data_IF_467586915466
#
_entry.id   IF_467586915466
#
_cell.length_a   1.000
_cell.length_b   1.000
_cell.length_c   1.000
_cell.angle_alpha   90.00
_cell.angle_beta   90.00
_cell.angle_gamma   90.00
#
_symmetry.space_group_name_H-M   'P 1'
#
loop_
_entity.id
_entity.type
_entity.pdbx_description
1 polymer ?
#
# COMPACT_ATOMS: atom_id res chain seq x y z
N UNK A 1 15.18 -46.01 15.60
CA UNK A 1 15.59 -45.41 16.85
C UNK A 1 16.83 -45.39 16.62
N UNK A 2 17.50 -44.21 17.05
CA UNK A 2 18.66 -43.96 17.36
C UNK A 2 19.82 -42.66 17.10
N UNK A 3 19.13 -41.47 17.07
CA UNK A 3 19.42 -40.33 17.08
C UNK A 3 19.65 -39.64 18.58
N UNK A 4 19.67 -40.12 19.24
CA UNK A 4 19.92 -39.39 20.55
C UNK A 4 21.22 -39.44 21.39
N UNK A 5 22.39 -38.51 21.28
CA UNK A 5 23.43 -38.82 21.66
C UNK A 5 24.01 -36.90 22.17
N UNK A 6 24.14 -37.17 23.91
CA UNK A 6 24.24 -36.15 24.47
C UNK A 6 24.97 -34.93 24.05
N UNK A 7 24.58 -33.80 23.84
CA UNK A 7 25.76 -32.33 24.32
C UNK A 7 27.02 -32.78 23.82
N UNK A 8 27.48 -32.72 22.51
CA UNK A 8 28.50 -32.01 22.35
C UNK A 8 28.61 -30.53 22.13
N UNK A 9 29.33 -29.69 23.19
CA UNK A 9 29.22 -28.16 22.75
C UNK A 9 29.91 -27.84 22.00
N UNK A 10 30.72 -28.31 20.82
CA UNK A 10 30.95 -28.08 19.84
C UNK A 10 31.41 -27.85 18.20
N UNK A 11 30.01 -28.30 17.99
CA UNK A 11 29.76 -28.45 16.86
C UNK A 11 28.04 -28.43 16.37
N UNK A 12 27.67 -27.46 16.68
CA UNK A 12 26.40 -26.48 16.09
C UNK A 12 27.38 -25.83 14.58
N UNK A 13 27.18 -26.72 13.66
CA UNK A 13 27.22 -26.27 12.66
C UNK A 13 25.84 -26.87 11.60
N UNK A 14 24.82 -27.01 12.49
CA UNK A 14 23.50 -26.17 11.46
C UNK A 14 23.83 -25.85 9.93
N UNK A 15 24.04 -26.35 8.86
CA UNK A 15 24.37 -25.33 7.48
C UNK A 15 22.59 -24.61 7.38
N UNK A 16 21.83 -24.21 8.73
CA UNK A 16 20.93 -23.65 8.51
C UNK A 16 20.83 -22.00 8.38
N UNK A 17 20.79 -21.65 7.17
CA UNK A 17 20.63 -20.12 6.93
C UNK A 17 18.83 -19.91 7.30
N UNK A 18 18.78 -19.34 8.37
CA UNK A 18 17.47 -18.84 8.62
C UNK A 18 16.91 -17.80 8.08
N UNK A 19 15.83 -17.66 7.37
CA UNK A 19 15.46 -16.12 6.94
C UNK A 19 14.07 -16.83 6.06
N UNK A 20 13.62 -15.83 5.47
CA UNK A 20 12.55 -15.89 4.57
C UNK A 20 12.51 -16.39 3.31
N UNK A 21 11.93 -17.28 3.11
CA UNK A 21 12.26 -18.34 1.82
C UNK A 21 11.45 -18.07 0.60
N UNK A 22 10.55 -16.78 1.17
CA UNK A 22 9.31 -16.53 -0.35
C UNK A 22 9.70 -15.36 -1.05
N UNK A 23 10.17 -15.68 -2.23
CA UNK A 23 10.38 -14.62 -3.34
C UNK A 23 9.34 -13.11 -3.16
N UNK A 24 7.72 -13.37 -2.90
CA UNK A 24 7.03 -12.82 -2.63
C UNK A 24 7.23 -11.68 -1.33
N UNK A 25 8.15 -12.22 -0.34
CA UNK A 25 7.81 -11.59 1.02
C UNK A 25 8.80 -10.59 0.73
N UNK A 26 8.68 -8.86 1.65
CA UNK A 26 9.31 -8.28 1.56
C UNK A 26 11.00 -8.27 2.76
N UNK A 27 10.93 -9.36 2.88
CA UNK A 27 12.32 -9.62 3.78
C UNK A 27 12.93 -10.82 3.59
N UNK A 28 12.74 -11.30 2.02
CA UNK A 28 13.47 -12.34 1.09
C UNK A 28 14.77 -12.27 1.47
N UNK A 29 15.06 -13.76 1.81
CA UNK A 29 16.27 -13.92 2.19
C UNK A 29 16.90 -14.67 0.66
N UNK A 30 17.71 -14.91 0.08
CA UNK A 30 17.51 -15.74 -1.31
C UNK A 30 18.95 -16.59 -0.51
N UNK A 31 19.69 -16.06 0.63
CA UNK A 31 20.75 -17.43 1.07
C UNK A 31 19.60 -18.13 1.86
N UNK A 32 18.36 -18.28 2.46
CA UNK A 32 18.12 -18.87 3.47
C UNK A 32 17.57 -20.75 2.94
N UNK A 33 18.16 -21.70 3.68
CA UNK A 33 17.86 -22.59 3.14
C UNK A 33 16.81 -23.16 4.19
N UNK A 34 16.23 -22.50 5.14
CA UNK A 34 15.34 -22.74 6.39
C UNK A 34 14.61 -22.01 6.34
N UNK A 35 12.86 -22.11 6.69
CA UNK A 35 11.93 -21.04 6.90
C UNK A 35 12.06 -20.94 8.61
N UNK A 36 12.09 -19.58 8.67
CA UNK A 36 12.48 -18.89 10.17
C UNK A 36 10.37 -18.74 10.63
N UNK A 37 9.64 -18.51 9.80
CA UNK A 37 8.00 -18.19 10.00
C UNK A 37 8.48 -16.92 10.00
N UNK A 38 8.99 -16.01 10.33
CA UNK A 38 9.47 -14.59 10.04
C UNK A 38 9.08 -13.27 9.00
N UNK A 39 8.76 -14.44 7.53
CA UNK A 39 7.79 -13.72 6.83
C UNK A 39 7.13 -12.64 6.67
N UNK A 40 7.68 -11.17 6.43
CA UNK A 40 6.90 -10.14 6.28
C UNK A 40 6.61 -9.77 4.59
N UNK A 41 5.33 -9.72 4.55
CA UNK A 41 4.57 -8.88 3.22
C UNK A 41 4.03 -8.76 2.78
N UNK A 42 3.62 -6.88 4.11
CA UNK A 42 3.25 -6.15 3.77
C UNK A 42 4.52 -4.51 4.29
N UNK A 43 5.29 -5.23 4.64
CA UNK A 43 6.41 -4.16 5.37
C UNK A 43 7.21 -3.33 4.31
N UNK A 44 6.88 -3.32 3.40
CA UNK A 44 8.28 -3.37 2.25
C UNK A 44 6.64 -1.92 1.18
N UNK A 45 5.43 -2.26 1.61
CA UNK A 45 4.31 -1.63 0.98
C UNK A 45 4.23 0.00 1.22
N UNK A 46 3.97 0.71 0.88
CA UNK A 46 3.69 2.19 1.59
C UNK A 46 2.78 2.55 1.07
N UNK A 47 1.62 2.40 2.23
CA UNK A 47 0.58 2.93 2.16
C UNK A 47 0.48 4.25 1.81
N UNK A 48 -0.43 4.63 1.01
CA UNK A 48 -0.89 6.38 0.33
C UNK A 48 -1.65 6.67 -0.86
N UNK A 49 -2.42 7.79 -0.83
CA UNK A 49 -2.55 7.97 -2.19
C UNK A 49 -1.90 7.89 -3.56
N UNK A 50 -2.31 7.06 -4.64
CA UNK A 50 -1.75 6.63 -5.57
C UNK A 50 -2.00 7.38 -6.69
N UNK A 51 -2.95 7.99 -6.70
CA UNK A 51 -3.64 9.10 -7.90
C UNK A 51 -2.83 10.43 -8.14
N UNK A 52 -2.33 10.73 -9.22
CA UNK A 52 -1.49 12.10 -9.56
C UNK A 52 -2.44 13.46 -9.42
N UNK A 53 -3.66 13.48 -9.54
CA UNK A 53 -4.96 14.39 -9.35
C UNK A 53 -5.04 14.58 -8.05
N UNK A 54 -4.53 13.63 -7.11
CA UNK A 54 -5.18 13.66 -5.31
C UNK A 54 -4.27 15.27 -4.88
N UNK A 55 -4.92 16.01 -4.02
CA UNK A 55 -4.24 16.73 -2.95
C UNK A 55 -2.87 16.08 -2.17
N UNK A 56 -3.53 15.25 -1.88
CA UNK A 56 -2.50 13.48 -0.91
C UNK A 56 -1.77 12.66 -1.52
N UNK A 57 -1.78 13.38 -3.16
CA UNK A 57 -0.83 11.96 -3.98
C UNK A 57 0.82 12.05 -3.36
N UNK A 58 0.54 10.29 -3.05
CA UNK A 58 2.50 10.15 -2.58
C UNK A 58 2.79 8.96 -3.67
N UNK A 59 3.57 9.70 -3.70
CA UNK A 59 4.92 8.92 -5.54
C UNK A 59 5.46 7.92 -4.76
N UNK A 60 5.52 7.39 -3.16
CA UNK A 60 6.10 6.47 -2.64
C UNK A 60 5.25 5.55 -2.78
N UNK A 61 4.33 5.82 -2.70
CA UNK A 61 2.62 4.51 -2.34
C UNK A 61 2.84 3.76 -3.44
N UNK A 62 2.91 2.32 -2.81
CA UNK A 62 2.74 1.03 -3.84
C UNK A 62 1.34 0.27 -3.58
N UNK A 63 0.60 0.90 -2.43
CA UNK A 63 -0.47 0.63 -2.03
C UNK A 63 -2.03 1.83 -1.59
N UNK A 64 -2.96 1.61 -2.43
CA UNK A 64 -3.82 2.34 -2.18
C UNK A 64 -4.45 2.55 -0.97
N UNK A 65 -4.51 3.16 -0.05
CA UNK A 65 -5.35 3.04 1.13
C UNK A 65 -6.32 3.95 1.50
N UNK A 66 -7.20 4.43 -0.04
CA UNK A 66 -8.16 5.11 0.81
C UNK A 66 -7.97 6.83 1.11
N UNK A 67 -6.94 6.71 1.42
CA UNK A 67 -7.19 8.41 1.70
C UNK A 67 -7.33 9.80 0.86
N UNK A 68 -7.01 8.87 -0.56
CA UNK A 68 -6.98 10.13 -1.49
C UNK A 68 -8.23 11.30 -1.26
N UNK A 69 -7.70 12.50 -1.14
CA UNK A 69 -8.06 13.98 -1.00
C UNK A 69 -8.13 14.44 -2.67
N UNK A 70 -9.29 14.28 -3.23
CA UNK A 70 -9.59 15.00 -4.46
C UNK A 70 -10.43 16.55 -4.44
N UNK A 71 -9.53 17.43 -4.30
CA UNK A 71 -10.44 18.83 -4.56
C UNK A 71 -11.48 18.34 -5.11
N UNK A 72 -12.73 19.25 -4.67
CA UNK A 72 -14.15 19.16 -5.80
C UNK A 72 -13.80 19.83 -6.89
N UNK A 73 -14.14 18.67 -7.52
CA UNK A 73 -13.86 18.91 -9.13
C UNK A 73 -14.44 20.21 -9.64
N UNK A 74 -13.79 21.39 -10.07
CA UNK A 74 -13.79 22.72 -10.29
C UNK A 74 -15.30 23.35 -10.86
N UNK A 75 -16.01 21.53 -11.14
CA UNK A 75 -17.23 21.38 -12.02
C UNK A 75 -18.31 20.92 -11.35
N UNK A 76 -17.59 20.45 -10.20
CA UNK A 76 -18.80 19.79 -9.08
C UNK A 76 -19.24 20.81 -8.45
N UNK A 77 -20.72 21.73 -8.48
CA UNK A 77 -21.20 22.44 -8.19
C UNK A 77 -22.14 22.27 -7.11
N UNK A 78 -22.35 21.27 -6.75
CA UNK A 78 -23.53 20.59 -5.77
C UNK A 78 -22.35 19.93 -4.63
N UNK A 79 -21.02 19.90 -4.49
CA UNK A 79 -20.18 19.25 -3.61
C UNK A 79 -20.40 17.73 -3.29
N UNK A 80 -21.06 17.27 -4.57
CA UNK A 80 -21.37 15.54 -3.96
C UNK A 80 -20.41 15.11 -4.75
N UNK A 81 -19.27 15.27 -4.95
CA UNK A 81 -17.86 14.91 -5.12
C UNK A 81 -17.69 14.22 -6.45
N UNK A 82 -18.89 14.44 -7.49
CA UNK A 82 -18.42 13.95 -9.44
C UNK A 82 -19.24 15.10 -9.49
N UNK A 83 -18.95 15.10 -11.28
CA UNK A 83 -19.00 15.65 -11.99
C UNK A 83 -20.38 15.32 -13.04
N UNK A 84 -21.38 15.70 -12.81
CA UNK A 84 -23.15 15.40 -13.06
C UNK A 84 -23.86 16.03 -13.84
N UNK A 85 -24.79 15.46 -14.03
CA UNK A 85 -26.23 16.73 -14.34
C UNK A 85 -26.46 17.59 -13.55
N UNK A 86 -26.90 17.04 -12.19
CA UNK A 86 -26.78 18.45 -11.57
C UNK A 86 -26.24 19.23 -11.26
N UNK A 87 -24.80 19.46 -11.19
CA UNK A 87 -23.62 20.27 -11.58
C UNK A 87 -23.58 21.30 -12.73
N UNK A 88 -24.17 20.26 -14.07
CA UNK A 88 -24.20 21.06 -14.98
C UNK A 88 -25.64 22.35 -14.89
N UNK A 89 -26.79 21.24 -14.49
CA UNK A 89 -28.47 22.45 -14.18
C UNK A 89 -27.70 23.13 -13.38
N UNK A 90 -26.75 23.46 -12.13
CA UNK A 90 -27.11 24.56 -11.17
C UNK A 90 -26.19 25.47 -12.25
N UNK A 91 -25.06 25.24 -13.19
CA UNK A 91 -24.34 25.73 -13.43
C UNK A 91 -25.07 26.52 -14.61
N UNK A 92 -26.66 25.97 -15.60
CA UNK A 92 -27.31 26.31 -16.12
C UNK A 92 -27.77 26.85 -15.44
N UNK A 93 -27.99 27.40 -13.99
CA UNK A 93 -29.62 28.05 -13.20
C UNK A 93 -29.10 29.55 -12.81
N UNK A 94 -27.48 29.26 -12.90
CA UNK A 94 -26.46 30.46 -12.58
C UNK A 94 -26.21 31.34 -13.87
N UNK A 95 -25.86 30.67 -14.87
CA UNK A 95 -25.66 31.09 -16.11
C UNK A 95 -26.47 32.27 -16.42
N UNK A 96 -25.46 33.76 -16.49
CA UNK A 96 -25.73 35.03 -17.11
C UNK A 96 -26.82 35.27 -15.67
N UNK A 97 -26.91 35.09 -14.61
CA UNK A 97 -26.80 35.84 -13.47
C UNK A 97 -26.07 37.01 -13.59
N UNK A 98 -26.64 38.36 -12.88
CA UNK A 98 -25.71 39.67 -12.95
C UNK A 98 -25.08 39.49 -11.61
N UNK A 99 -24.15 39.58 -11.24
CA UNK A 99 -23.98 40.28 -9.79
C UNK A 99 -23.45 40.91 -9.15
N UNK A 100 -24.46 41.85 -8.67
CA UNK A 100 -24.79 43.50 -7.78
C UNK A 100 -23.63 43.54 -6.46
#
# INVERSE_FOLDING_TARGET
ESLNSPMNPYWNASCDILGCMYGNACNFNPSANMDDGGCEWDSCEVHGCMYDGAMNFNSEATVDDGSCEFTSCASDMDGDGAVGTNDLLLFLTDFGSICL
#
